data_IF_093522215115
#
_entry.id   IF_093522215115
#
_cell.length_a   1.000
_cell.length_b   1.000
_cell.length_c   1.000
_cell.angle_alpha   90.00
_cell.angle_beta   90.00
_cell.angle_gamma   90.00
#
_symmetry.space_group_name_H-M   'P 1'
#
loop_
_entity.id
_entity.type
_entity.pdbx_description
1 polymer ?
#
# COMPACT_ATOMS: atom_id res chain seq x y z
N UNK A 1 11.34 -0.35 11.42
CA UNK A 1 11.03 -0.96 9.55
C UNK A 1 9.95 -1.82 9.91
N UNK A 2 9.48 -1.54 8.67
CA UNK A 2 8.21 -2.53 8.82
C UNK A 2 8.13 -3.28 6.79
N UNK A 3 7.45 -4.19 5.98
CA UNK A 3 7.48 -4.33 4.98
C UNK A 3 5.82 -4.59 4.49
N UNK A 4 6.27 -3.34 3.35
CA UNK A 4 5.15 -3.25 2.49
C UNK A 4 5.42 -4.35 1.27
N UNK A 5 3.97 -5.13 1.14
CA UNK A 5 4.37 -5.99 0.56
C UNK A 5 2.77 -5.07 -0.86
N UNK A 6 3.56 -5.41 -2.33
CA UNK A 6 2.63 -5.23 -2.99
C UNK A 6 2.57 -6.08 -4.23
N UNK A 7 1.39 -6.54 -4.72
CA UNK A 7 1.60 -7.40 -5.59
C UNK A 7 0.67 -6.76 -7.41
N UNK A 8 1.57 -7.24 -8.25
CA UNK A 8 1.17 -6.44 -9.79
C UNK A 8 1.13 -6.81 -10.92
N UNK A 9 0.09 -7.10 -11.20
CA UNK A 9 -0.57 -7.46 -12.78
C UNK A 9 0.45 -7.14 -14.05
N UNK A 10 1.43 -8.08 -14.03
CA UNK A 10 2.27 -7.17 -15.44
C UNK A 10 1.47 -7.29 -16.66
N UNK A 11 0.68 -7.72 -16.71
CA UNK A 11 0.02 -8.04 -18.33
C UNK A 11 -0.97 -6.47 -18.32
N UNK A 12 -1.59 -5.88 -17.28
CA UNK A 12 -2.29 -4.46 -17.09
C UNK A 12 -1.50 -3.20 -16.65
N UNK A 13 0.03 -3.38 -16.30
CA UNK A 13 1.08 -2.38 -16.29
C UNK A 13 1.62 -2.00 -17.49
N UNK A 14 1.77 -0.59 -17.94
CA UNK A 14 2.30 -0.24 -19.34
C UNK A 14 3.11 1.32 -18.09
N UNK A 15 3.71 1.55 -19.33
CA UNK A 15 4.56 2.77 -18.89
C UNK A 15 4.15 4.15 -18.89
N UNK A 16 4.24 3.98 -17.45
CA UNK A 16 3.63 5.04 -16.82
C UNK A 16 2.53 4.65 -15.45
N UNK A 17 1.89 3.57 -15.64
CA UNK A 17 1.10 2.80 -15.27
C UNK A 17 1.74 1.46 -14.30
N UNK A 18 1.22 1.04 -12.95
CA UNK A 18 1.57 -0.05 -12.17
C UNK A 18 -0.13 -0.40 -12.19
N UNK A 19 -0.28 -1.47 -12.36
CA UNK A 19 -2.25 -2.11 -11.61
C UNK A 19 -1.02 -2.61 -10.39
N UNK A 20 -1.22 -2.10 -9.38
CA UNK A 20 -0.58 -2.92 -8.26
C UNK A 20 -1.82 -2.73 -6.97
N UNK A 21 -1.86 -4.15 -6.26
CA UNK A 21 -2.21 -4.18 -4.86
C UNK A 21 -1.55 -3.74 -4.20
N UNK A 22 -2.21 -3.49 -2.99
CA UNK A 22 -1.31 -3.29 -2.07
C UNK A 22 -1.88 -4.64 -0.96
N UNK A 23 -1.07 -5.43 -0.83
CA UNK A 23 -1.59 -6.77 -0.02
C UNK A 23 -1.88 -6.55 1.95
N UNK A 24 -0.59 -5.57 2.43
CA UNK A 24 -0.25 -5.39 3.64
C UNK A 24 1.02 -5.03 3.77
N UNK A 25 1.10 -4.80 5.41
CA UNK A 25 2.02 -4.62 6.24
C UNK A 25 2.52 -6.04 7.01
N UNK A 26 3.91 -5.92 6.87
CA UNK A 26 4.42 -6.72 7.69
C UNK A 26 5.68 -6.53 8.39
N UNK A 27 5.59 -7.47 9.60
CA UNK A 27 6.86 -6.76 10.58
C UNK A 27 8.08 -7.08 10.10
N UNK A 28 7.82 -8.59 9.32
CA UNK A 28 9.42 -8.87 8.73
C UNK A 28 9.17 -9.46 7.08
N UNK A 29 10.12 -9.34 6.37
CA UNK A 29 10.49 -9.30 5.21
C UNK A 29 9.81 -11.33 4.51
N UNK A 30 10.47 -11.92 5.37
CA UNK A 30 10.06 -13.35 5.42
C UNK A 30 8.74 -13.75 5.57
N UNK A 31 8.37 -13.16 6.21
CA UNK A 31 6.62 -13.20 6.17
C UNK A 31 6.06 -12.65 4.81
N UNK A 32 6.23 -11.38 4.39
CA UNK A 32 5.80 -10.82 3.66
C UNK A 32 5.85 -11.62 2.24
N UNK A 33 7.28 -12.33 1.86
CA UNK A 33 7.87 -13.33 1.07
C UNK A 33 7.15 -14.34 0.79
N UNK A 34 6.54 -14.85 2.38
CA UNK A 34 5.87 -16.40 2.19
C UNK A 34 4.48 -16.06 2.07
N UNK A 35 4.06 -15.54 2.39
CA UNK A 35 2.73 -14.50 1.75
C UNK A 35 2.36 -14.15 0.30
N UNK A 36 3.38 -13.52 -0.22
CA UNK A 36 3.42 -13.43 -1.56
C UNK A 36 3.44 -14.66 -2.55
N UNK A 37 4.14 -15.57 -2.16
CA UNK A 37 4.33 -17.20 -2.67
C UNK A 37 2.89 -17.73 -2.22
N UNK A 38 2.41 -17.40 -0.87
CA UNK A 38 1.17 -18.11 -1.39
C UNK A 38 -0.07 -17.31 -2.43
N UNK A 39 0.17 -15.72 -2.04
CA UNK A 39 -0.90 -15.44 -2.90
C UNK A 39 -0.83 -15.78 -4.56
N UNK A 40 0.20 -15.94 -4.83
CA UNK A 40 0.85 -16.40 -6.50
C UNK A 40 0.57 -17.92 -6.86
N UNK A 41 0.07 -18.86 -5.75
CA UNK A 41 -0.32 -20.24 -5.79
C UNK A 41 -1.78 -20.56 -5.58
N UNK A 42 -2.43 -20.12 -4.55
CA UNK A 42 -3.63 -20.64 -4.22
C UNK A 42 -4.31 -19.32 -4.21
N UNK A 43 -4.41 -18.01 -4.40
CA UNK A 43 -5.59 -17.16 -4.22
C UNK A 43 -5.89 -16.65 -5.72
N UNK A 44 -7.30 -16.46 -5.44
CA UNK A 44 -7.70 -16.31 -7.09
C UNK A 44 -7.35 -15.08 -7.67
N UNK A 45 -7.34 -14.98 -8.97
CA UNK A 45 -6.66 -13.81 -9.45
C UNK A 45 -5.41 -14.03 -9.61
N UNK A 46 -4.80 -13.79 -8.53
CA UNK A 46 -2.95 -13.70 -8.20
C UNK A 46 -2.72 -14.72 -8.71
N UNK A 47 -2.86 -16.18 -8.75
CA UNK A 47 -2.55 -17.49 -9.44
C UNK A 47 -2.62 -17.68 -10.99
N UNK A 48 -3.87 -16.79 -11.52
CA UNK A 48 -4.69 -16.93 -12.49
C UNK A 48 -4.07 -16.46 -13.76
N UNK A 49 -3.39 -14.90 -13.30
CA UNK A 49 -2.72 -14.22 -14.16
C UNK A 49 -1.23 -13.93 -13.89
N UNK A 50 -0.19 -13.33 -15.17
CA UNK A 50 0.86 -13.08 -15.00
C UNK A 50 1.28 -11.56 -13.79
N UNK A 51 1.37 -12.07 -12.40
CA UNK A 51 1.15 -10.90 -11.42
C UNK A 51 3.05 -11.49 -10.98
N UNK A 52 3.90 -10.37 -10.74
CA UNK A 52 4.99 -9.47 -9.50
C UNK A 52 4.59 -9.45 -8.66
N UNK A 53 5.59 -9.42 -7.81
CA UNK A 53 5.58 -8.74 -6.30
C UNK A 53 6.74 -8.01 -5.96
N UNK A 54 6.36 -6.82 -5.01
CA UNK A 54 7.77 -6.16 -4.39
C UNK A 54 7.43 -5.91 -3.61
N UNK A 55 8.76 -6.00 -2.30
CA UNK A 55 8.63 -5.92 -1.06
C UNK A 55 9.05 -4.72 -0.52
N UNK A 56 8.64 -3.46 -0.12
CA UNK A 56 9.51 -2.50 0.24
C UNK A 56 9.32 -2.27 1.67
N UNK A 57 10.50 -1.52 2.25
CA UNK A 57 10.86 -1.20 3.22
C UNK A 57 10.10 0.44 3.81
N UNK A 58 9.44 0.20 4.82
CA UNK A 58 8.65 1.78 5.34
C UNK A 58 9.51 1.75 6.78
N UNK A 59 10.35 2.85 6.87
CA UNK A 59 10.17 3.75 8.01
C UNK A 59 8.99 3.99 9.13
N UNK A 60 8.84 3.79 10.11
CA UNK A 60 7.98 3.82 11.16
C UNK A 60 8.38 4.41 12.02
N UNK A 61 7.53 5.60 12.29
CA UNK A 61 7.58 6.56 13.92
C UNK A 61 6.31 6.55 14.81
N UNK A 62 7.42 6.40 16.32
CA UNK A 62 6.30 5.98 17.07
C UNK A 62 7.07 4.85 17.84
N UNK A 63 5.61 4.21 18.30
CA UNK A 63 5.94 3.23 19.62
C UNK A 63 6.18 1.56 18.85
N UNK A 64 7.22 0.94 19.23
CA UNK A 64 7.92 -0.63 18.72
C UNK A 64 6.38 -1.20 18.46
N UNK A 65 5.83 -1.37 19.85
CA UNK A 65 5.01 -2.52 20.52
C UNK A 65 3.47 -2.40 19.45
N UNK A 66 3.26 -1.39 18.34
CA UNK A 66 1.88 -1.25 18.21
C UNK A 66 1.40 -2.23 17.45
N UNK A 67 0.60 -2.85 16.98
CA UNK A 67 0.54 -4.12 15.85
C UNK A 67 -0.77 -2.88 14.64
N UNK A 68 -0.84 -1.80 14.83
CA UNK A 68 -1.70 -0.87 14.01
C UNK A 68 -0.50 -0.01 13.75
N UNK A 69 -0.74 0.50 12.32
CA UNK A 69 -0.23 1.52 11.81
C UNK A 69 -1.09 2.62 10.64
N UNK A 70 -0.84 3.46 10.89
CA UNK A 70 -1.30 4.89 9.66
C UNK A 70 -0.29 5.36 8.44
N UNK A 71 -0.93 5.79 7.54
CA UNK A 71 -0.32 6.39 6.61
C UNK A 71 -1.24 7.51 5.85
N UNK A 72 -0.61 8.86 5.43
CA UNK A 72 -1.49 9.99 5.03
C UNK A 72 -0.83 9.35 3.56
N UNK A 73 -1.74 9.52 2.72
CA UNK A 73 -2.25 9.70 1.40
C UNK A 73 -2.50 10.89 1.15
N UNK A 74 -2.34 11.50 -0.54
CA UNK A 74 -2.53 12.44 -1.53
C UNK A 74 -2.61 12.38 -2.67
N UNK A 75 -3.99 12.64 -2.95
CA UNK A 75 -3.95 12.62 -4.96
C UNK A 75 -4.62 13.73 -5.48
N UNK A 76 -4.15 13.42 -6.74
CA UNK A 76 -5.14 14.00 -7.32
C UNK A 76 -6.03 13.57 -8.44
N UNK A 77 -6.90 14.24 -9.34
CA UNK A 77 -7.67 12.80 -10.12
C UNK A 77 -7.73 14.01 -11.33
N UNK A 78 -7.35 13.12 -12.43
CA UNK A 78 -7.32 13.64 -13.64
C UNK A 78 -8.84 13.68 -14.20
N UNK A 79 -9.12 14.28 -15.75
CA UNK A 79 -10.06 14.65 -16.55
C UNK A 79 -11.24 13.17 -16.70
N UNK A 80 -10.67 12.04 -16.63
CA UNK A 80 -11.40 10.57 -16.75
C UNK A 80 -11.39 10.02 -15.24
N UNK A 81 -10.98 10.44 -14.15
CA UNK A 81 -11.39 10.05 -12.91
C UNK A 81 -10.57 9.54 -12.11
N UNK A 82 -9.22 8.63 -12.88
CA UNK A 82 -8.20 8.62 -12.01
C UNK A 82 -7.43 9.02 -11.47
N UNK A 83 -6.89 8.72 -10.81
CA UNK A 83 -5.91 8.94 -9.41
C UNK A 83 -4.50 9.24 -10.21
N UNK A 84 -4.24 10.37 -9.61
CA UNK A 84 -2.47 10.96 -9.89
C UNK A 84 -1.85 11.95 -8.82
N UNK A 85 -0.54 11.88 -9.15
CA UNK A 85 0.35 12.70 -8.24
C UNK A 85 0.68 12.42 -7.39
N UNK A 86 -0.03 10.67 -6.63
CA UNK A 86 0.23 10.14 -5.53
C UNK A 86 1.38 10.62 -4.75
N UNK A 87 1.05 10.70 -3.60
CA UNK A 87 2.13 10.83 -2.51
C UNK A 87 1.93 10.78 -1.25
N UNK A 88 2.60 9.88 -0.32
CA UNK A 88 2.30 8.85 0.44
C UNK A 88 3.69 9.38 1.25
N UNK A 89 3.12 9.21 2.93
CA UNK A 89 4.01 9.34 3.96
C UNK A 89 5.10 8.06 4.49
N UNK A 90 5.69 8.41 4.82
CA UNK A 90 6.03 7.26 5.97
C UNK A 90 5.06 6.70 6.72
N UNK A 91 5.37 5.84 7.80
CA UNK A 91 4.16 5.02 8.48
C UNK A 91 3.91 5.67 9.78
N UNK A 92 3.03 5.70 10.55
CA UNK A 92 2.76 6.16 12.06
C UNK A 92 2.01 5.44 12.93
N UNK A 93 2.42 5.04 14.40
CA UNK A 93 2.35 4.12 15.28
C UNK A 93 0.90 5.02 15.91
N UNK A 94 0.81 6.37 15.49
CA UNK A 94 -0.23 6.81 16.20
C UNK A 94 -1.17 8.14 15.05
N UNK A 95 -2.34 8.09 15.23
CA UNK A 95 -3.04 8.48 14.44
C UNK A 95 -3.03 10.51 14.50
N UNK A 96 -3.04 10.49 15.84
CA UNK A 96 -2.06 12.11 16.04
C UNK A 96 -0.74 12.23 15.24
N UNK A 97 -0.21 11.39 15.10
CA UNK A 97 1.37 12.03 14.40
C UNK A 97 1.19 12.14 12.49
N UNK A 98 0.81 10.69 12.55
CA UNK A 98 -0.22 11.05 10.79
C UNK A 98 -0.46 12.25 10.49
N UNK A 99 -1.95 12.72 11.82
CA UNK A 99 -2.51 13.74 11.30
C UNK A 99 -1.64 15.12 10.93
N UNK A 100 -0.50 15.62 12.04
CA UNK A 100 -0.04 16.47 11.85
C UNK A 100 0.84 16.26 10.55
N UNK A 101 1.39 15.10 10.58
CA UNK A 101 2.24 14.99 8.69
C UNK A 101 1.21 15.22 7.88
N UNK A 102 0.37 14.69 7.87
CA UNK A 102 -0.83 15.17 6.68
C UNK A 102 -1.13 17.07 6.52
N UNK A 103 -0.75 17.75 7.59
CA UNK A 103 -1.13 18.80 7.66
C UNK A 103 0.12 19.53 7.32
N UNK A 104 1.32 18.74 7.63
CA UNK A 104 2.95 19.46 6.62
C UNK A 104 2.96 18.98 5.17
N UNK A 105 2.06 18.17 5.18
CA UNK A 105 2.36 17.41 3.80
C UNK A 105 1.60 18.25 2.42
N UNK A 106 0.35 18.74 3.24
CA UNK A 106 -0.49 20.05 2.70
C UNK A 106 0.03 20.97 2.25
N UNK A 107 0.99 21.35 2.93
CA UNK A 107 1.80 22.40 2.89
C UNK A 107 2.81 22.63 2.10
N UNK A 108 2.99 21.59 1.35
CA UNK A 108 4.25 20.83 0.66
C UNK A 108 3.49 20.66 -0.69
N UNK A 109 2.33 20.00 -0.62
CA UNK A 109 2.01 19.30 -2.35
C UNK A 109 0.90 20.03 -2.18
N UNK A 110 0.63 20.63 -3.51
CA UNK A 110 -1.07 20.57 -3.71
C UNK A 110 -2.06 19.26 -4.18
N UNK A 111 -2.35 18.55 -3.32
CA UNK A 111 -2.96 17.74 -4.00
C UNK A 111 -4.68 17.81 -3.23
N UNK A 112 -5.24 17.57 -4.36
CA UNK A 112 -6.78 17.95 -4.60
C UNK A 112 -7.76 16.75 -3.07
N UNK A 113 -7.15 15.77 -2.98
CA UNK A 113 -7.61 14.92 -1.73
C UNK A 113 -6.56 14.72 -0.86
N UNK A 114 -7.06 13.49 0.44
CA UNK A 114 -6.18 13.27 1.08
C UNK A 114 -7.17 13.00 2.09
N UNK A 115 -6.26 11.30 2.25
CA UNK A 115 -6.70 10.48 3.41
C UNK A 115 -5.53 9.93 4.08
N UNK A 116 -6.04 9.56 5.72
CA UNK A 116 -5.13 8.70 6.48
C UNK A 116 -5.93 7.08 6.79
N UNK A 117 -5.19 5.98 5.77
CA UNK A 117 -5.05 4.80 6.27
C UNK A 117 -5.03 4.32 7.43
N UNK A 118 -5.62 3.60 7.46
CA UNK A 118 -5.38 2.60 8.97
C UNK A 118 -5.12 1.08 8.51
N UNK A 119 -3.62 0.60 8.81
CA UNK A 119 -3.84 -0.68 8.60
C UNK A 119 -3.40 -1.46 9.88
N UNK A 120 -3.50 -2.65 10.00
CA UNK A 120 -3.35 -3.92 11.12
C UNK A 120 -2.05 -4.68 10.64
N UNK A 121 -0.96 -4.56 11.31
CA UNK A 121 0.36 -5.05 10.82
C UNK A 121 -0.55 -6.84 10.86
N UNK A 122 0.89 -7.06 9.95
CA UNK A 122 0.63 -8.54 9.26
C UNK A 122 -1.05 -9.56 8.81
N UNK A 123 -1.51 -8.16 8.33
CA UNK A 123 -3.08 -8.84 8.06
C UNK A 123 -2.89 -8.23 6.58
N UNK A 124 -3.87 -8.95 6.39
CA UNK A 124 -4.22 -8.96 4.19
C UNK A 124 -5.17 -8.35 3.94
N UNK A 125 -5.29 -7.79 3.11
CA UNK A 125 -6.45 -6.78 2.62
C UNK A 125 -7.17 -7.57 1.38
N UNK A 126 -6.04 -8.75 0.59
CA UNK A 126 -7.02 -9.32 -0.62
C UNK A 126 -7.39 -10.74 -0.51
N UNK A 127 -7.79 -10.63 0.68
CA UNK A 127 -8.22 -12.00 1.10
C UNK A 127 -8.74 -13.30 -0.11
N UNK A 128 -9.60 -12.71 -0.79
CA UNK A 128 -10.51 -13.22 -1.79
C UNK A 128 -10.09 -13.42 -3.61
N UNK A 129 -8.67 -12.62 -3.60
CA UNK A 129 -8.29 -12.20 -4.70
C UNK A 129 -9.18 -11.22 -5.68
N UNK A 130 -9.01 -11.80 -6.54
CA UNK A 130 -9.85 -10.18 -7.65
C UNK A 130 -9.86 -11.00 -8.90
N UNK A 131 -11.07 -10.57 -9.38
CA UNK A 131 -11.61 -10.74 -11.20
C UNK A 131 -11.55 -9.38 -11.79
N UNK A 132 -10.75 -10.07 -13.18
CA UNK A 132 -10.39 -8.99 -14.17
C UNK A 132 -12.16 -8.70 -14.89
N UNK A 133 -12.35 -7.43 -15.13
CA UNK A 133 -13.58 -7.33 -15.91
C UNK A 133 -13.46 -7.28 -17.26
#
# INVERSE_FOLDING_TARGET
>A
MIYELCMTDRELSCEGHKESFCIGFFTERLKAEKTAQRYLKDTAGFKDYDIGFEITEKEVIGAADSDIIYMVYGWNVNESGDETDITESICFTSRCDAQRAMEDLKKRFRRREWCISRYTLNECLWQEGFVRA
#
